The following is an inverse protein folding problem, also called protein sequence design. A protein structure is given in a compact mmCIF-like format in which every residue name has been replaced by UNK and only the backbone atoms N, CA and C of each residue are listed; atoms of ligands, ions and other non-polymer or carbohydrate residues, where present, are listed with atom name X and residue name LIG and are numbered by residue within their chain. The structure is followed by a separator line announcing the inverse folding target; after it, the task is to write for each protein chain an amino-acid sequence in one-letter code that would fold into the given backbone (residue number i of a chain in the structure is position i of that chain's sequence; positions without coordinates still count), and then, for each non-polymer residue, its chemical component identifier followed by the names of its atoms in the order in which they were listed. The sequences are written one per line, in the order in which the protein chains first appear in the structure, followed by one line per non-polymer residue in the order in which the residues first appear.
data_IF_621535678974
#
_entry.id   IF_621535678974
#
_cell.length_a   1.000
_cell.length_b   1.000
_cell.length_c   1.000
_cell.angle_alpha   90.00
_cell.angle_beta   90.00
_cell.angle_gamma   90.00
#
_symmetry.space_group_name_H-M   'P 1'
#
loop_
_entity.id
_entity.type
_entity.pdbx_description
1 polymer ?
#
# COMPACT_ATOMS: atom_id res chain seq x y z
N UNK A 1 27.25 1.34 -3.85
CA UNK A 1 25.93 1.56 -2.94
C UNK A 1 25.82 3.57 -2.94
N UNK A 2 25.04 3.16 -3.81
CA UNK A 2 24.28 5.36 -3.62
C UNK A 2 23.87 5.36 -2.72
N UNK A 3 24.99 6.12 -1.68
CA UNK A 3 23.70 7.04 -0.38
C UNK A 3 22.37 7.67 -0.97
N UNK A 4 21.51 6.62 0.04
CA UNK A 4 20.01 7.31 -0.31
C UNK A 4 20.04 8.88 0.01
N UNK A 5 21.17 9.25 0.48
CA UNK A 5 20.57 10.79 0.54
C UNK A 5 21.16 11.46 -0.83
N UNK A 6 21.84 10.62 -1.88
CA UNK A 6 22.22 11.54 -2.75
C UNK A 6 21.61 11.32 -4.30
N UNK A 7 20.11 10.63 -3.83
CA UNK A 7 18.79 10.69 -4.89
C UNK A 7 18.23 11.30 -4.90
N UNK A 8 18.27 12.29 -4.36
CA UNK A 8 16.97 13.15 -4.18
C UNK A 8 17.57 14.69 -3.94
N UNK A 9 17.36 16.09 -4.87
CA UNK A 9 17.54 17.21 -4.18
C UNK A 9 16.51 17.77 -3.53
N UNK A 10 16.49 18.61 -2.72
CA UNK A 10 15.32 19.75 -2.54
C UNK A 10 14.06 19.49 -3.38
N UNK A 11 14.39 20.27 -4.67
CA UNK A 11 13.03 20.08 -5.03
C UNK A 11 12.25 18.82 -5.47
N UNK A 12 13.25 17.96 -5.86
CA UNK A 12 12.26 16.62 -5.87
C UNK A 12 11.93 16.20 -4.62
N UNK A 13 12.19 16.27 -3.52
CA UNK A 13 11.28 16.01 -2.65
C UNK A 13 10.03 17.08 -2.42
N UNK A 14 10.26 18.55 -2.78
CA UNK A 14 8.90 19.50 -2.49
C UNK A 14 7.89 18.90 -3.80
N UNK A 15 8.86 18.47 -4.61
CA UNK A 15 7.57 18.16 -6.16
C UNK A 15 6.77 16.78 -5.36
N UNK A 16 7.45 15.54 -5.05
CA UNK A 16 7.14 14.64 -4.46
C UNK A 16 6.15 15.15 -3.03
N UNK A 17 6.10 16.12 -2.33
CA UNK A 17 5.11 16.49 -1.47
C UNK A 17 3.67 16.57 -1.91
N UNK A 18 3.87 17.65 -3.13
CA UNK A 18 2.57 18.17 -3.73
C UNK A 18 1.64 16.83 -4.50
N UNK A 19 2.55 16.16 -5.31
CA UNK A 19 2.15 14.92 -6.27
C UNK A 19 1.38 13.81 -4.99
N UNK A 20 2.45 13.97 -3.87
CA UNK A 20 1.58 13.27 -2.75
C UNK A 20 -0.16 13.72 -2.48
N UNK A 21 0.15 14.62 -1.63
CA UNK A 21 -1.22 15.21 -1.15
C UNK A 21 -2.14 15.43 -2.29
N UNK A 22 -1.44 15.66 -3.71
CA UNK A 22 -2.31 16.09 -4.71
C UNK A 22 -2.26 15.52 -5.90
N UNK A 23 -2.55 14.03 -6.64
CA UNK A 23 -2.14 13.49 -7.70
C UNK A 23 -2.96 14.69 -9.14
N UNK A 24 -3.45 14.98 -8.98
CA UNK A 24 -4.49 15.89 -9.94
C UNK A 24 -3.85 17.36 -10.37
N UNK A 25 -2.84 17.54 -9.61
CA UNK A 25 -2.30 19.13 -9.84
C UNK A 25 -2.04 19.06 -10.70
N UNK A 26 -2.11 19.93 -11.36
CA UNK A 26 -1.74 20.31 -12.92
C UNK A 26 -0.34 20.73 -13.03
N UNK A 27 0.66 20.56 -14.01
CA UNK A 27 1.89 20.93 -14.29
C UNK A 27 2.08 22.54 -14.23
N UNK A 28 1.15 23.16 -14.76
CA UNK A 28 0.95 24.98 -14.37
C UNK A 28 0.69 25.03 -13.38
N UNK A 29 0.24 24.51 -11.77
CA UNK A 29 0.17 24.55 -10.65
C UNK A 29 1.37 24.21 -10.05
N UNK A 30 2.16 23.22 -10.65
CA UNK A 30 3.26 22.73 -10.50
C UNK A 30 4.10 23.65 -10.51
N UNK A 31 4.21 23.98 -11.76
CA UNK A 31 5.14 25.12 -11.94
C UNK A 31 5.61 26.55 -11.66
N UNK A 32 4.16 26.47 -10.79
CA UNK A 32 4.33 28.03 -10.18
C UNK A 32 4.82 27.67 -8.63
N UNK A 33 4.05 26.92 -8.09
CA UNK A 33 4.58 26.11 -6.67
C UNK A 33 6.11 25.67 -6.75
N UNK A 34 6.49 25.16 -7.45
CA UNK A 34 7.52 25.23 -7.27
C UNK A 34 8.82 25.94 -7.65
N UNK A 35 8.39 27.14 -8.81
CA UNK A 35 9.21 27.98 -9.27
C UNK A 35 10.24 27.91 -10.71
N UNK A 36 9.32 26.37 -10.85
CA UNK A 36 10.02 25.42 -12.51
C UNK A 36 9.06 25.64 -13.26
N UNK A 37 9.93 25.73 -14.81
CA UNK A 37 9.28 25.38 -15.59
C UNK A 37 8.63 23.71 -16.28
N UNK A 38 7.58 23.86 -16.81
CA UNK A 38 6.83 23.21 -17.18
C UNK A 38 7.04 21.98 -17.79
N UNK A 39 8.74 22.04 -18.02
CA UNK A 39 9.40 21.00 -18.92
C UNK A 39 10.11 20.39 -17.81
N UNK A 40 10.74 21.37 -17.00
CA UNK A 40 11.74 20.89 -16.20
C UNK A 40 10.46 20.05 -14.63
N UNK A 41 9.52 20.54 -14.39
CA UNK A 41 9.07 19.54 -13.53
C UNK A 41 8.51 18.46 -14.68
N UNK A 42 7.89 18.06 -15.66
CA UNK A 42 7.76 16.97 -16.37
C UNK A 42 8.90 16.19 -16.25
N UNK A 43 10.11 16.61 -16.63
CA UNK A 43 11.58 16.05 -16.75
C UNK A 43 11.80 15.31 -15.33
N UNK A 44 11.51 16.33 -14.18
CA UNK A 44 11.72 15.50 -12.83
C UNK A 44 11.05 14.10 -12.33
N UNK A 45 9.46 14.18 -13.13
CA UNK A 45 8.46 13.37 -12.44
C UNK A 45 8.71 12.05 -13.26
N UNK A 46 9.23 12.68 -14.74
CA UNK A 46 9.40 11.27 -15.18
C UNK A 46 10.85 10.54 -14.93
N UNK A 47 11.36 11.18 -14.41
CA UNK A 47 12.56 10.37 -13.86
C UNK A 47 12.58 10.08 -12.20
N UNK A 48 11.84 10.62 -11.77
CA UNK A 48 10.95 9.78 -10.67
C UNK A 48 10.71 8.86 -10.93
N UNK A 49 9.23 8.31 -12.05
CA UNK A 49 8.67 6.89 -12.11
C UNK A 49 9.86 6.37 -12.74
N UNK A 50 11.01 6.50 -14.03
CA UNK A 50 11.63 5.44 -13.94
C UNK A 50 12.75 5.11 -13.24
N UNK A 51 12.87 5.55 -11.73
CA UNK A 51 13.48 5.45 -11.13
C UNK A 51 12.66 4.35 -9.93
N UNK A 52 11.57 4.50 -9.89
CA UNK A 52 10.17 3.40 -9.30
C UNK A 52 10.23 3.89 -7.74
N UNK A 53 10.43 5.62 -7.60
CA UNK A 53 10.39 6.74 -6.93
C UNK A 53 8.81 6.44 -7.03
N UNK A 54 8.44 6.89 -7.54
CA UNK A 54 6.10 6.92 -8.04
C UNK A 54 6.25 6.34 -8.77
N UNK A 55 5.93 4.60 -7.91
CA UNK A 55 5.50 3.28 -8.46
C UNK A 55 4.06 3.61 -8.83
N UNK A 56 3.44 4.35 -8.76
CA UNK A 56 2.15 4.01 -9.59
C UNK A 56 1.11 4.90 -9.07
N UNK A 57 0.06 4.98 -10.05
CA UNK A 57 -1.33 6.16 -9.52
C UNK A 57 -2.25 5.67 -9.23
N UNK A 58 -3.20 5.17 -8.09
CA UNK A 58 -4.33 4.46 -8.32
C UNK A 58 -5.50 5.95 -7.49
N UNK A 59 -6.60 5.35 -7.77
CA UNK A 59 -7.86 6.17 -7.61
C UNK A 59 -8.08 5.70 -6.18
N UNK A 60 -8.28 6.64 -4.86
CA UNK A 60 -8.32 6.07 -3.82
C UNK A 60 -10.18 5.99 -3.61
N UNK A 61 -11.07 4.54 -3.52
CA UNK A 61 -11.96 4.73 -3.75
C UNK A 61 -12.70 4.83 -2.41
N UNK A 62 -13.86 4.82 -2.20
CA UNK A 62 -14.53 5.13 -0.85
C UNK A 62 -15.66 3.60 -1.21
N UNK A 63 -14.80 3.18 0.17
CA UNK A 63 -15.19 1.21 0.12
C UNK A 63 -17.08 1.50 0.46
N UNK A 64 -17.69 2.39 0.86
CA UNK A 64 -18.98 2.42 1.29
C UNK A 64 -19.89 2.32 0.51
N UNK A 65 -19.75 3.35 -1.26
CA UNK A 65 -20.31 3.60 -2.03
C UNK A 65 -20.56 2.06 -2.53
N UNK A 66 -19.44 1.34 -2.14
CA UNK A 66 -19.87 -0.54 -3.10
C UNK A 66 -20.67 -1.12 -2.06
N UNK A 67 -20.51 -0.61 -0.34
CA UNK A 67 -21.79 -1.67 0.51
C UNK A 67 -20.27 -2.19 1.03
N UNK A 68 -19.02 -1.85 1.20
CA UNK A 68 -18.56 -2.52 2.22
C UNK A 68 -18.17 -1.78 3.56
N UNK A 69 -19.31 -1.75 3.94
CA UNK A 69 -19.40 -1.31 5.39
C UNK A 69 -18.73 -1.63 6.76
N UNK A 70 -18.33 -2.29 6.54
CA UNK A 70 -17.71 -3.19 7.58
C UNK A 70 -16.05 -3.27 7.34
N UNK A 71 -15.12 -3.05 8.26
CA UNK A 71 -13.97 -2.99 8.40
C UNK A 71 -13.49 -4.37 9.56
N UNK A 72 -12.60 -4.77 9.76
CA UNK A 72 -12.04 -6.15 10.91
C UNK A 72 -10.67 -6.27 10.91
N UNK A 73 -10.21 -6.01 11.51
CA UNK A 73 -9.12 -6.44 12.06
C UNK A 73 -8.55 -8.22 12.58
N UNK A 74 -8.14 -8.93 11.99
CA UNK A 74 -7.96 -9.75 12.17
C UNK A 74 -6.27 -10.37 12.53
N UNK A 75 -6.23 -11.01 13.71
CA UNK A 75 -4.86 -11.18 14.06
C UNK A 75 -4.93 -12.68 13.68
N UNK A 76 -2.96 -13.06 13.46
CA UNK A 76 -3.32 -14.77 12.32
C UNK A 76 -1.92 -14.92 12.99
N UNK A 77 -2.20 -16.42 13.50
CA UNK A 77 -0.86 -17.00 13.82
C UNK A 77 -0.27 -18.00 13.16
N UNK A 78 0.52 -18.45 12.84
CA UNK A 78 1.68 -19.30 11.70
C UNK A 78 2.27 -20.27 11.93
N UNK A 79 2.64 -21.26 11.60
CA UNK A 79 3.80 -22.09 11.62
C UNK A 79 5.30 -21.29 11.85
N UNK A 80 5.92 -21.40 13.07
CA UNK A 80 7.31 -20.98 12.92
C UNK A 80 8.74 -22.28 12.06
N UNK A 81 8.31 -22.48 10.85
CA UNK A 81 9.17 -22.57 9.46
C UNK A 81 10.13 -21.79 8.68
N UNK A 82 10.99 -22.38 8.46
CA UNK A 82 11.83 -21.38 7.16
C UNK A 82 11.29 -20.74 6.18
N UNK A 83 10.95 -19.87 5.92
CA UNK A 83 10.32 -19.25 4.61
C UNK A 83 8.82 -19.18 4.36
N UNK A 84 8.41 -19.73 5.64
CA UNK A 84 6.65 -19.38 6.12
C UNK A 84 6.50 -18.13 5.82
N UNK A 85 7.19 -17.69 6.85
CA UNK A 85 6.11 -15.85 7.41
C UNK A 85 6.02 -15.11 5.85
N UNK A 86 6.74 -15.14 5.12
CA UNK A 86 7.09 -14.68 3.46
C UNK A 86 5.62 -15.44 3.09
N UNK A 87 5.81 -16.52 2.44
CA UNK A 87 4.77 -17.23 1.78
C UNK A 87 3.31 -17.18 2.56
N UNK A 88 3.29 -17.03 3.33
CA UNK A 88 1.84 -16.95 3.99
C UNK A 88 1.39 -15.57 3.65
N UNK A 89 2.01 -14.48 4.18
CA UNK A 89 1.89 -12.95 4.12
C UNK A 89 1.83 -12.56 2.37
N UNK A 90 2.06 -13.29 1.68
CA UNK A 90 1.50 -13.15 0.09
C UNK A 90 0.66 -13.86 0.30
N UNK A 91 0.51 -15.28 0.24
CA UNK A 91 -1.17 -15.93 0.75
C UNK A 91 -2.46 -15.09 0.85
N UNK A 92 -2.26 -14.49 2.43
CA UNK A 92 -2.89 -13.44 3.40
C UNK A 92 -3.37 -12.00 2.37
N UNK A 93 -2.36 -11.36 1.68
CA UNK A 93 -2.49 -10.56 0.98
C UNK A 93 -3.49 -10.56 -0.48
N UNK A 94 -3.34 -12.09 -1.20
CA UNK A 94 -3.82 -12.29 -2.05
C UNK A 94 -5.20 -12.72 -2.24
N UNK A 95 -6.40 -12.40 -0.87
CA UNK A 95 -7.44 -13.26 -0.11
C UNK A 95 -8.23 -12.03 -1.00
N UNK A 96 -9.13 -12.13 -1.33
CA UNK A 96 -10.45 -10.84 -2.20
C UNK A 96 -10.76 -10.25 -0.73
N UNK A 97 -11.14 -9.65 -0.40
CA UNK A 97 -11.42 -8.26 0.57
C UNK A 97 -10.67 -8.52 1.65
N UNK A 98 -9.39 -8.70 1.67
CA UNK A 98 -8.15 -8.24 2.23
C UNK A 98 -7.85 -7.00 1.54
N UNK A 99 -7.40 -5.81 2.60
CA UNK A 99 -6.90 -4.51 2.09
C UNK A 99 -5.21 -4.59 2.82
N UNK A 100 -4.96 -4.60 3.50
CA UNK A 100 -3.38 -4.83 4.35
C UNK A 100 -3.11 -5.84 4.95
N UNK A 101 -1.74 -6.71 4.86
CA UNK A 101 -1.61 -7.41 6.05
C UNK A 101 -0.19 -6.88 6.45
N UNK A 102 -0.16 -6.93 7.52
CA UNK A 102 1.55 -6.96 8.23
C UNK A 102 1.82 -7.67 9.51
N UNK A 103 3.27 -8.19 9.10
CA UNK A 103 4.08 -8.79 9.88
C UNK A 103 4.07 -7.92 11.03
N UNK A 104 3.93 -8.84 12.14
CA UNK A 104 4.07 -8.31 13.60
C UNK A 104 5.33 -9.41 14.47
N UNK A 105 5.74 -8.50 15.18
CA UNK A 105 7.18 -8.79 16.23
C UNK A 105 6.63 -9.05 17.04
N UNK A 106 5.10 -9.52 17.97
CA UNK A 106 4.51 -9.33 18.92
C UNK A 106 4.06 -11.25 19.21
N UNK A 107 2.66 -11.09 19.95
CA UNK A 107 2.08 -12.70 20.45
C UNK A 107 1.65 -13.27 19.20
N UNK A 108 1.07 -12.39 18.44
CA UNK A 108 0.62 -12.84 16.76
C UNK A 108 1.41 -12.83 16.15
N UNK A 109 1.67 -13.28 14.54
CA UNK A 109 2.14 -12.81 13.40
C UNK A 109 2.29 -12.21 12.47
N UNK A 110 1.14 -11.88 12.39
CA UNK A 110 0.48 -11.07 11.02
C UNK A 110 -1.34 -10.84 11.67
N UNK A 111 -1.37 -9.47 11.45
CA UNK A 111 -2.72 -8.71 11.38
C UNK A 111 -2.83 -8.25 10.30
N UNK A 112 -4.36 -8.76 10.07
CA UNK A 112 -4.62 -8.25 8.63
C UNK A 112 -6.11 -7.78 8.70
N UNK A 113 -6.00 -6.58 7.74
CA UNK A 113 -6.93 -5.29 7.56
C UNK A 113 -8.08 -6.16 6.33
N UNK A 114 -9.37 -6.11 6.52
CA UNK A 114 -10.33 -6.24 5.74
C UNK A 114 -11.29 -6.04 5.63
N UNK A 115 -11.89 -5.39 4.47
CA UNK A 115 -13.17 -4.84 4.20
C UNK A 115 -14.25 -5.62 3.60
N UNK A 116 -15.00 -5.59 4.00
CA UNK A 116 -16.36 -6.79 3.65
C UNK A 116 -17.55 -5.79 3.57
N UNK A 117 -18.58 -6.38 3.61
CA UNK A 117 -20.20 -6.07 3.13
C UNK A 117 -20.99 -6.29 4.55
N UNK A 118 -20.45 -7.25 5.29
CA UNK A 118 -21.30 -8.17 6.51
C UNK A 118 -20.90 -9.33 6.81
N UNK A 119 -21.18 -8.99 7.74
CA UNK A 119 -20.51 -11.10 8.95
C UNK A 119 -20.36 -11.97 8.24
N UNK A 120 -21.41 -12.38 7.25
CA UNK A 120 -21.38 -13.27 6.40
C UNK A 120 -20.22 -13.02 5.38
N UNK A 121 -19.73 -12.39 4.75
CA UNK A 121 -18.62 -12.45 3.94
C UNK A 121 -17.54 -12.12 4.71
N UNK A 122 -17.04 -11.49 5.86
CA UNK A 122 -15.87 -11.74 7.23
C UNK A 122 -15.97 -13.06 7.56
N UNK A 123 -16.97 -13.83 7.66
CA UNK A 123 -17.15 -15.47 8.07
C UNK A 123 -15.99 -16.11 6.95
N UNK A 124 -16.41 -16.19 5.81
CA UNK A 124 -16.08 -16.30 4.38
C UNK A 124 -14.17 -16.13 4.45
N UNK A 125 -14.12 -14.82 4.77
CA UNK A 125 -12.74 -14.64 4.72
C UNK A 125 -11.94 -14.92 5.69
N UNK A 126 -12.65 -15.41 6.86
CA UNK A 126 -11.86 -16.18 8.16
C UNK A 126 -11.40 -17.48 7.52
N UNK A 127 -12.28 -17.98 7.52
CA UNK A 127 -12.16 -19.82 6.76
C UNK A 127 -11.57 -19.53 5.39
N UNK A 128 -11.14 -18.50 4.41
CA UNK A 128 -9.71 -18.32 3.82
C UNK A 128 -9.10 -18.67 4.38
N UNK A 129 -8.44 -17.55 5.35
CA UNK A 129 -7.45 -17.42 5.93
C UNK A 129 -6.98 -18.82 6.68
N UNK A 130 -7.86 -19.79 7.50
CA UNK A 130 -7.68 -20.65 8.08
C UNK A 130 -7.19 -21.79 7.38
N UNK A 131 -8.24 -21.50 6.04
CA UNK A 131 -7.06 -22.85 5.07
C UNK A 131 -6.06 -22.63 4.25
N UNK A 132 -5.50 -21.59 4.63
CA UNK A 132 -3.83 -21.48 4.12
C UNK A 132 -2.93 -22.26 4.81
N UNK A 133 -2.04 -23.36 4.20
CA UNK A 133 -1.17 -23.90 4.39
C UNK A 133 -0.18 -23.13 5.63
N UNK A 134 -0.03 -23.66 7.39
CA UNK A 134 0.54 -23.05 8.24
C UNK A 134 -0.43 -22.30 8.59
N UNK A 135 -0.98 -21.66 8.61
CA UNK A 135 -1.78 -20.81 9.64
C UNK A 135 -2.65 -21.82 10.72
N UNK A 136 -2.23 -21.34 12.11
CA UNK A 136 -2.68 -22.09 12.83
C UNK A 136 -4.24 -21.54 13.90
N UNK A 137 -4.08 -20.50 13.59
CA UNK A 137 -5.40 -19.64 14.51
C UNK A 137 -5.69 -18.14 14.43
#
# INVERSE_FOLDING_TARGET
MADANDAFDEMDIDLLRCVESDFDVSLDALSEELDLSKSAVHYRLNKLKDRGVIEGVTADLDPLSFGLDMVAITEVSVTHEQGYSESIGADLAALAGVEQVYYTMGDVDFVVVSRVQDRSQMNAVIEEMVAIDGVNE
#
